data_IF_297342349278
#
_entry.id   IF_297342349278
#
_cell.length_a   1.000
_cell.length_b   1.000
_cell.length_c   1.000
_cell.angle_alpha   90.00
_cell.angle_beta   90.00
_cell.angle_gamma   90.00
#
_symmetry.space_group_name_H-M   'P 1'
#
loop_
_entity.id
_entity.type
_entity.pdbx_description
1 polymer ?
#
# COMPACT_ATOMS: atom_id res chain seq x y z
N UNK A 1 -1.65 14.22 7.73
CA UNK A 1 -1.06 12.99 8.09
C UNK A 1 -1.85 11.89 8.21
N UNK A 2 -3.29 12.32 8.47
CA UNK A 2 -4.21 11.60 8.62
C UNK A 2 -5.14 11.27 7.74
N UNK A 3 -5.65 11.92 6.52
CA UNK A 3 -5.72 11.26 5.08
C UNK A 3 -5.24 10.39 4.82
N UNK A 4 -3.73 10.33 4.58
CA UNK A 4 -2.79 9.30 3.70
C UNK A 4 -2.95 8.28 4.82
N UNK A 5 -2.87 8.05 6.56
CA UNK A 5 -3.46 7.13 7.25
C UNK A 5 -4.39 6.43 6.93
N UNK A 6 -5.75 6.90 6.99
CA UNK A 6 -6.47 6.33 6.39
C UNK A 6 -7.15 6.16 5.14
N UNK A 7 -6.10 6.24 3.92
CA UNK A 7 -6.19 6.07 2.69
C UNK A 7 -5.32 4.80 2.93
N UNK A 8 -4.33 4.53 3.82
CA UNK A 8 -3.68 3.07 3.92
C UNK A 8 -4.22 2.44 4.08
N UNK A 9 -5.55 2.83 5.52
CA UNK A 9 -6.22 1.83 5.95
C UNK A 9 -7.46 1.43 5.53
N UNK A 10 -7.81 1.91 4.32
CA UNK A 10 -8.83 1.53 3.19
C UNK A 10 -8.59 0.43 2.21
N UNK A 11 -6.68 0.84 1.63
CA UNK A 11 -6.50 -0.31 1.02
C UNK A 11 -6.17 -1.34 1.34
N UNK A 12 -5.70 -1.29 2.95
CA UNK A 12 -5.40 -2.62 3.58
C UNK A 12 -6.92 -3.23 3.58
N UNK A 13 -8.02 -2.64 4.01
CA UNK A 13 -9.36 -2.70 4.24
C UNK A 13 -9.86 -3.87 2.99
N UNK A 14 -9.58 -3.09 1.80
CA UNK A 14 -10.29 -3.74 0.63
C UNK A 14 -9.92 -5.45 0.45
N UNK A 15 -8.39 -5.19 0.45
CA UNK A 15 -7.47 -6.38 0.58
C UNK A 15 -8.03 -7.34 1.50
N UNK A 16 -8.42 -6.96 2.19
CA UNK A 16 -8.99 -7.96 3.81
C UNK A 16 -10.41 -8.72 3.11
N UNK A 17 -11.28 -7.23 2.52
CA UNK A 17 -12.62 -8.46 1.85
C UNK A 17 -12.45 -9.01 0.41
N UNK A 18 -11.74 -8.60 -0.28
CA UNK A 18 -11.50 -9.37 -1.32
C UNK A 18 -10.82 -10.88 -0.93
N UNK A 19 -9.77 -10.84 -0.20
CA UNK A 19 -9.02 -12.09 -0.02
C UNK A 19 -9.83 -12.85 1.00
N UNK A 20 -10.98 -12.52 1.35
CA UNK A 20 -11.93 -13.09 2.69
C UNK A 20 -12.94 -13.95 1.88
N UNK A 21 -13.37 -15.22 1.80
CA UNK A 21 -14.46 -15.96 1.49
C UNK A 21 -14.64 -17.21 2.64
N UNK A 22 -16.11 -17.12 2.63
CA UNK A 22 -16.81 -18.33 3.69
C UNK A 22 -16.28 -17.56 5.14
N UNK A 23 -16.02 -18.74 6.10
CA UNK A 23 -15.45 -17.97 7.60
C UNK A 23 -14.99 -16.47 7.56
N UNK A 24 -14.03 -16.52 6.53
CA UNK A 24 -13.11 -15.67 6.71
C UNK A 24 -13.54 -14.32 6.61
N UNK A 25 -14.70 -13.94 5.76
CA UNK A 25 -15.22 -13.05 5.24
C UNK A 25 -16.05 -12.75 6.68
N UNK A 26 -16.82 -13.78 6.93
CA UNK A 26 -17.71 -13.51 8.15
C UNK A 26 -17.03 -13.50 9.39
N UNK A 27 -15.34 -13.65 9.82
CA UNK A 27 -15.20 -13.18 10.72
C UNK A 27 -14.67 -11.50 10.40
N UNK A 28 -14.40 -11.44 9.47
CA UNK A 28 -14.17 -9.64 9.01
C UNK A 28 -15.41 -9.02 9.09
N UNK A 29 -16.61 -9.52 8.56
CA UNK A 29 -17.87 -9.24 8.90
C UNK A 29 -17.88 -8.89 10.33
N UNK A 30 -17.49 -9.69 11.03
CA UNK A 30 -18.45 -9.69 12.68
C UNK A 30 -17.07 -8.89 13.18
N UNK A 31 -15.53 -8.33 13.22
CA UNK A 31 -14.59 -7.53 13.40
C UNK A 31 -15.17 -6.09 13.06
N UNK A 32 -15.68 -5.88 11.63
CA UNK A 32 -16.40 -5.10 11.52
C UNK A 32 -17.57 -4.60 12.87
N UNK A 33 -18.78 -5.67 12.41
CA UNK A 33 -20.11 -4.73 13.38
C UNK A 33 -19.91 -4.67 14.83
N UNK A 34 -19.14 -5.65 15.23
CA UNK A 34 -19.03 -5.73 17.06
C UNK A 34 -17.86 -4.18 17.27
N UNK A 35 -17.35 -3.94 16.47
CA UNK A 35 -16.32 -2.60 16.56
C UNK A 35 -17.47 -0.81 16.21
N UNK A 36 -18.53 -1.30 15.63
CA UNK A 36 -19.91 -0.70 14.76
C UNK A 36 -20.25 0.05 15.80
N UNK A 37 -21.01 -1.49 16.60
CA UNK A 37 -21.87 -1.35 17.54
C UNK A 37 -22.06 -2.32 18.58
N UNK A 38 -21.98 -2.25 20.22
CA UNK A 38 -21.37 -2.76 20.61
C UNK A 38 -22.47 -4.06 21.23
N UNK A 39 -23.94 -3.37 21.08
CA UNK A 39 -25.55 -4.24 20.80
C UNK A 39 -25.00 -5.23 19.91
N UNK A 40 -24.35 -5.35 19.21
CA UNK A 40 -24.15 -6.74 17.91
C UNK A 40 -23.48 -8.13 18.62
N UNK A 41 -24.55 -8.75 18.21
CA UNK A 41 -24.17 -10.47 18.88
C UNK A 41 -23.73 -11.17 18.03
N UNK A 42 -22.43 -12.04 17.89
CA UNK A 42 -22.29 -12.58 16.62
C UNK A 42 -22.90 -13.95 17.26
N UNK A 43 -23.77 -14.86 16.25
CA UNK A 43 -24.40 -16.44 16.79
C UNK A 43 -23.22 -16.72 16.36
N UNK A 44 -22.86 -18.30 17.05
CA UNK A 44 -21.82 -19.50 16.75
C UNK A 44 -22.95 -20.75 16.20
N UNK A 45 -22.61 -21.39 15.39
CA UNK A 45 -22.63 -23.23 15.63
C UNK A 45 -22.16 -23.53 16.76
N UNK A 46 -22.82 -24.26 17.70
CA UNK A 46 -22.31 -25.15 18.70
C UNK A 46 -23.10 -26.45 18.70
N UNK A 47 -21.45 -27.32 18.30
CA UNK A 47 -21.69 -28.92 17.59
C UNK A 47 -22.92 -29.35 16.75
N UNK A 48 -23.39 -30.33 17.11
CA UNK A 48 -24.00 -30.37 15.56
C UNK A 48 -25.58 -29.68 15.27
N UNK A 49 -25.66 -29.05 16.09
CA UNK A 49 -26.69 -27.67 16.12
C UNK A 49 -25.81 -26.32 15.86
N UNK A 50 -25.91 -26.56 14.27
CA UNK A 50 -25.55 -25.17 13.31
C UNK A 50 -25.78 -23.53 14.08
N UNK A 51 -25.44 -22.64 13.05
CA UNK A 51 -25.56 -21.11 13.54
C UNK A 51 -27.41 -20.76 13.55
N UNK A 52 -28.06 -21.99 13.40
CA UNK A 52 -29.71 -21.65 13.07
C UNK A 52 -30.04 -20.37 12.37
N UNK A 53 -28.91 -20.23 11.26
CA UNK A 53 -29.24 -19.31 10.18
C UNK A 53 -29.04 -17.81 10.47
N UNK A 54 -28.18 -17.57 11.56
CA UNK A 54 -28.31 -15.95 11.71
C UNK A 54 -26.40 -16.18 12.22
N UNK A 55 -25.72 -14.81 11.37
CA UNK A 55 -24.45 -15.37 11.09
C UNK A 55 -24.27 -13.45 12.58
N UNK A 56 -25.07 -13.02 12.83
CA UNK A 56 -25.12 -11.87 13.93
C UNK A 56 -26.37 -10.76 13.52
N UNK A 57 -26.76 -10.25 14.83
CA UNK A 57 -28.05 -10.13 14.91
C UNK A 57 -27.99 -8.46 16.00
N UNK A 58 -28.35 -7.58 16.26
CA UNK A 58 -29.05 -6.28 17.08
C UNK A 58 -29.54 -6.45 17.64
N UNK A 59 -30.26 -6.75 18.96
CA UNK A 59 -31.21 -7.27 19.68
C UNK A 59 -32.22 -6.39 19.60
N UNK A 60 -31.23 -4.71 20.09
CA UNK A 60 -32.10 -3.52 20.38
C UNK A 60 -33.00 -3.18 19.31
N UNK A 61 -32.76 -3.43 17.92
CA UNK A 61 -33.67 -3.22 16.81
C UNK A 61 -34.24 -4.10 16.05
N UNK A 62 -33.82 -5.28 16.29
CA UNK A 62 -34.65 -6.26 15.32
C UNK A 62 -33.37 -6.05 14.02
N UNK A 63 -32.03 -5.95 13.70
CA UNK A 63 -31.15 -6.08 12.78
C UNK A 63 -30.79 -7.67 12.85
N UNK A 64 -30.92 -8.15 11.99
CA UNK A 64 -30.66 -9.44 11.65
C UNK A 64 -29.73 -9.69 9.84
N UNK A 65 -28.56 -9.92 10.63
CA UNK A 65 -27.44 -10.15 9.26
C UNK A 65 -27.00 -11.81 9.11
N UNK A 66 -26.89 -12.33 7.74
CA UNK A 66 -27.23 -13.53 7.01
C UNK A 66 -25.44 -12.90 6.20
N UNK A 67 -24.66 -13.78 6.21
CA UNK A 67 -22.84 -13.43 5.55
C UNK A 67 -23.67 -14.26 4.34
N UNK A 68 -22.92 -14.02 3.42
CA UNK A 68 -22.56 -14.85 1.95
C UNK A 68 -21.09 -14.31 1.72
N UNK A 69 -19.89 -15.03 1.77
CA UNK A 69 -18.49 -14.96 1.04
C UNK A 69 -18.43 -15.54 0.08
N UNK A 70 -18.92 -15.60 -1.13
CA UNK A 70 -18.21 -16.77 -2.63
C UNK A 70 -16.73 -16.08 -2.93
N UNK A 71 -16.32 -17.05 -2.87
CA UNK A 71 -14.64 -17.63 -4.06
C UNK A 71 -14.99 -16.64 -5.17
N UNK A 72 -15.66 -16.54 -5.92
CA UNK A 72 -16.25 -15.98 -7.36
C UNK A 72 -17.80 -15.87 -7.49
N UNK A 73 -17.69 -14.63 -7.84
CA UNK A 73 -19.10 -14.09 -7.46
C UNK A 73 -19.91 -14.13 -9.06
N UNK A 74 -18.53 -14.03 -10.13
CA UNK A 74 -19.59 -13.94 -11.53
C UNK A 74 -19.96 -15.12 -11.70
N UNK A 75 -19.94 -16.40 -11.36
CA UNK A 75 -20.62 -17.66 -11.95
C UNK A 75 -21.81 -17.27 -11.89
N UNK A 76 -22.72 -17.99 -12.68
CA UNK A 76 -24.08 -18.40 -12.97
C UNK A 76 -24.41 -19.59 -11.73
N UNK A 77 -23.56 -20.36 -11.45
CA UNK A 77 -23.71 -21.45 -10.14
C UNK A 77 -23.56 -20.81 -9.26
N UNK A 78 -22.77 -19.85 -8.85
CA UNK A 78 -22.39 -18.70 -7.49
C UNK A 78 -23.70 -18.26 -7.22
N UNK A 79 -24.22 -17.34 -8.01
CA UNK A 79 -25.06 -16.37 -8.43
C UNK A 79 -26.76 -17.34 -8.19
N UNK A 80 -27.33 -18.38 -8.32
CA UNK A 80 -27.95 -19.68 -8.46
C UNK A 80 -28.26 -19.91 -6.83
N UNK A 81 -26.71 -20.56 -6.55
CA UNK A 81 -26.73 -20.65 -5.32
C UNK A 81 -26.90 -19.93 -3.84
N UNK A 82 -26.70 -18.09 -4.42
CA UNK A 82 -26.80 -17.54 -3.31
C UNK A 82 -28.40 -17.03 -3.11
N UNK A 83 -28.92 -16.83 -4.19
CA UNK A 83 -30.51 -17.32 -4.45
C UNK A 83 -30.77 -17.98 -3.45
N UNK A 84 -30.77 -19.55 -3.37
CA UNK A 84 -31.07 -20.46 -2.65
C UNK A 84 -30.65 -19.90 -1.33
N UNK A 85 -29.78 -19.89 -0.92
CA UNK A 85 -29.16 -19.30 0.48
C UNK A 85 -29.93 -18.75 1.02
N UNK A 86 -30.13 -17.41 0.64
CA UNK A 86 -30.93 -16.43 0.86
C UNK A 86 -32.39 -16.32 1.27
N UNK A 87 -32.96 -17.72 0.55
CA UNK A 87 -34.46 -18.02 1.00
C UNK A 87 -33.98 -19.40 1.95
N UNK A 88 -33.33 -19.76 2.14
CA UNK A 88 -33.31 -20.88 3.43
C UNK A 88 -33.12 -20.52 4.31
N UNK A 89 -31.77 -19.37 3.97
CA UNK A 89 -31.38 -18.72 5.47
C UNK A 89 -32.72 -17.77 6.58
N UNK A 90 -33.63 -16.43 5.00
CA UNK A 90 -34.00 -16.30 5.65
C UNK A 90 -35.33 -16.84 6.52
N UNK A 91 -35.82 -17.72 5.64
CA UNK A 91 -37.10 -18.50 6.28
C UNK A 91 -36.71 -19.29 7.48
N UNK A 92 -35.51 -19.71 7.18
CA UNK A 92 -34.72 -20.90 8.45
C UNK A 92 -35.03 -19.37 9.96
N UNK A 93 -34.30 -18.53 9.32
CA UNK A 93 -33.93 -17.54 10.66
C UNK A 93 -35.78 -17.35 11.09
N UNK A 94 -36.70 -16.48 10.54
CA UNK A 94 -38.13 -16.32 10.74
C UNK A 94 -38.31 -17.98 11.44
N UNK A 95 -38.19 -18.75 11.21
CA UNK A 95 -39.17 -20.12 11.70
C UNK A 95 -38.34 -20.08 13.11
N UNK A 96 -37.26 -19.95 13.45
CA UNK A 96 -36.21 -20.28 14.85
C UNK A 96 -36.74 -19.07 15.94
N UNK A 97 -36.32 -17.58 15.07
CA UNK A 97 -35.98 -16.56 15.90
C UNK A 97 -37.16 -15.74 15.96
N UNK A 98 -38.14 -15.37 15.36
CA UNK A 98 -39.11 -14.35 15.42
C UNK A 98 -40.08 -14.50 16.32
N UNK A 99 -39.81 -15.96 16.95
CA UNK A 99 -40.77 -16.02 18.53
C UNK A 99 -40.29 -15.51 19.69
N UNK A 100 -38.96 -15.42 19.46
CA UNK A 100 -38.13 -15.40 20.93
C UNK A 100 -37.76 -13.51 20.93
N UNK A 101 -36.90 -13.55 19.20
CA UNK A 101 -36.75 -12.49 19.41
C UNK A 101 -36.96 -11.52 17.75
N UNK A 102 -38.05 -10.41 17.98
CA UNK A 102 -38.38 -10.00 16.63
C UNK A 102 -37.74 -9.57 15.41
N UNK A 103 -38.00 -9.96 14.56
CA UNK A 103 -37.20 -9.28 13.25
C UNK A 103 -38.17 -8.63 12.69
N UNK A 104 -37.43 -6.83 12.39
CA UNK A 104 -37.18 -6.15 12.51
C UNK A 104 -36.92 -5.95 10.56
N UNK A 105 -35.78 -6.27 10.55
CA UNK A 105 -34.73 -6.23 9.26
C UNK A 105 -34.22 -7.21 9.21
N UNK A 106 -34.02 -7.62 8.11
CA UNK A 106 -32.81 -8.52 7.30
C UNK A 106 -31.73 -7.93 6.48
N UNK A 107 -30.73 -8.48 6.90
CA UNK A 107 -29.94 -7.74 5.67
C UNK A 107 -28.61 -9.12 5.22
N UNK A 108 -29.16 -8.74 3.98
CA UNK A 108 -28.16 -10.23 3.37
C UNK A 108 -26.93 -9.83 3.14
N UNK A 109 -25.89 -9.93 3.59
CA UNK A 109 -24.24 -9.18 3.29
C UNK A 109 -23.73 -10.29 2.65
N UNK A 110 -23.21 -9.63 1.59
CA UNK A 110 -22.87 -10.13 0.46
C UNK A 110 -20.81 -10.07 0.16
N UNK A 111 -20.54 -10.43 0.22
CA UNK A 111 -18.53 -10.36 -0.27
C UNK A 111 -18.70 -10.49 -1.99
N UNK A 112 -19.77 -9.10 -2.12
CA UNK A 112 -19.53 -8.99 -3.89
C UNK A 112 -17.56 -8.67 -4.62
N UNK A 113 -17.11 -8.79 -3.95
CA UNK A 113 -15.80 -8.31 -3.92
C UNK A 113 -15.65 -6.69 -4.91
N UNK A 114 -16.26 -6.09 -4.88
CA UNK A 114 -16.49 -4.82 -5.73
C UNK A 114 -16.78 -4.70 -7.17
N UNK A 115 -17.58 -6.29 -7.30
CA UNK A 115 -17.87 -6.50 -8.59
C UNK A 115 -19.10 -6.25 -8.85
N UNK A 116 -20.19 -5.75 -7.98
CA UNK A 116 -21.37 -5.56 -7.92
C UNK A 116 -22.53 -6.67 -7.33
N UNK A 117 -23.18 -6.92 -6.33
CA UNK A 117 -24.66 -8.00 -6.31
C UNK A 117 -25.18 -8.22 -7.63
N UNK A 118 -25.36 -9.23 -7.90
CA UNK A 118 -26.48 -9.39 -9.30
C UNK A 118 -27.61 -9.25 -9.02
N UNK A 119 -28.27 -8.39 -9.88
CA UNK A 119 -29.63 -8.15 -9.65
C UNK A 119 -30.89 -9.25 -9.71
N UNK A 120 -30.48 -10.45 -9.99
CA UNK A 120 -31.77 -11.56 -9.55
C UNK A 120 -31.38 -11.70 -7.85
N UNK A 121 -30.45 -11.55 -7.32
CA UNK A 121 -30.44 -11.06 -5.71
C UNK A 121 -31.26 -10.05 -4.88
N UNK A 122 -31.54 -9.10 -5.76
CA UNK A 122 -32.13 -7.88 -5.04
C UNK A 122 -33.60 -8.07 -6.07
N UNK A 123 -34.09 -9.01 -6.96
CA UNK A 123 -35.38 -9.24 -7.34
C UNK A 123 -35.56 -10.12 -6.35
N UNK A 124 -35.17 -10.97 -5.84
CA UNK A 124 -35.75 -12.15 -4.51
C UNK A 124 -35.99 -11.13 -3.63
N UNK A 125 -34.84 -9.91 -2.74
CA UNK A 125 -35.43 -9.23 -1.67
C UNK A 125 -36.96 -8.82 -1.84
N UNK A 126 -36.72 -8.22 -3.42
CA UNK A 126 -37.65 -7.48 -3.58
C UNK A 126 -38.93 -7.95 -3.65
N UNK A 127 -38.94 -10.07 -3.41
CA UNK A 127 -40.26 -10.61 -3.76
C UNK A 127 -40.69 -10.98 -2.19
N UNK A 128 -39.32 -11.16 -0.98
CA UNK A 128 -39.29 -11.38 0.43
C UNK A 128 -40.16 -9.78 0.85
N UNK A 129 -39.97 -9.15 0.22
CA UNK A 129 -40.79 -7.91 0.73
C UNK A 129 -41.86 -7.55 0.56
N UNK A 130 -42.03 -8.14 -1.12
CA UNK A 130 -43.90 -8.45 -1.02
C UNK A 130 -44.69 -8.93 -0.47
N UNK A 131 -43.87 -10.21 0.58
CA UNK A 131 -44.74 -11.57 1.30
C UNK A 131 -44.34 -10.95 2.76
N UNK A 132 -43.70 -10.08 3.12
CA UNK A 132 -43.47 -10.28 4.19
C UNK A 132 -43.38 -8.48 4.96
N UNK A 133 -44.01 -7.83 4.53
CA UNK A 133 -44.15 -6.01 4.44
C UNK A 133 -43.53 -5.17 5.62
N UNK A 134 -44.12 -6.07 6.49
CA UNK A 134 -43.88 -5.90 7.68
C UNK A 134 -41.69 -5.93 8.41
N UNK A 135 -41.27 -6.51 7.48
CA UNK A 135 -39.90 -6.77 7.79
C UNK A 135 -39.31 -5.78 6.34
N UNK A 136 -37.97 -5.02 7.12
CA UNK A 136 -37.37 -4.58 6.26
C UNK A 136 -36.25 -5.49 5.59
N UNK A 137 -35.91 -6.05 4.20
CA UNK A 137 -34.87 -6.54 3.54
C UNK A 137 -34.14 -5.51 2.74
N UNK A 138 -32.73 -5.68 3.00
CA UNK A 138 -31.95 -5.22 2.59
C UNK A 138 -30.60 -5.88 1.78
N UNK A 139 -29.36 -5.22 1.12
CA UNK A 139 -28.22 -5.53 0.63
C UNK A 139 -27.00 -4.95 1.55
N UNK A 140 -25.96 -5.77 2.07
CA UNK A 140 -24.97 -5.20 2.72
C UNK A 140 -23.76 -5.70 1.63
N UNK A 141 -23.10 -5.12 0.68
CA UNK A 141 -22.35 -5.14 -0.47
C UNK A 141 -21.09 -4.69 0.35
N UNK A 142 -19.96 -5.72 -0.27
CA UNK A 142 -18.17 -5.00 0.08
C UNK A 142 -18.60 -3.20 0.19
N UNK A 143 -19.20 -2.23 -0.80
CA UNK A 143 -19.17 -1.03 -0.77
C UNK A 143 -19.51 -0.70 0.72
N UNK A 144 -20.70 -0.72 0.89
CA UNK A 144 -21.48 -0.82 2.20
C UNK A 144 -20.44 -0.82 3.51
N UNK A 145 -20.05 -2.10 3.47
CA UNK A 145 -19.06 -2.55 4.51
C UNK A 145 -18.05 -1.52 4.77
N UNK A 146 -17.16 -0.79 3.62
CA UNK A 146 -16.18 -0.29 3.45
C UNK A 146 -16.35 1.59 3.60
N UNK A 147 -18.02 1.77 3.30
CA UNK A 147 -18.27 2.91 3.89
C UNK A 147 -18.83 2.88 5.42
N UNK A 148 -19.45 2.09 6.13
CA UNK A 148 -19.13 1.56 7.95
C UNK A 148 -17.80 1.76 8.15
N UNK A 149 -16.81 1.07 7.74
CA UNK A 149 -15.59 0.85 7.74
C UNK A 149 -14.74 2.58 8.07
N UNK A 150 -14.85 3.64 6.71
CA UNK A 150 -14.25 4.72 6.98
C UNK A 150 -15.42 5.30 7.39
N UNK A 151 -16.73 5.39 8.01
CA UNK A 151 -17.28 6.99 8.52
C UNK A 151 -17.85 6.28 10.13
N UNK A 152 -17.75 5.26 10.35
CA UNK A 152 -18.48 4.69 11.84
C UNK A 152 -17.44 4.63 12.36
N UNK A 153 -16.25 4.14 12.18
CA UNK A 153 -15.06 4.04 12.99
C UNK A 153 -13.91 4.74 12.90
N UNK A 154 -13.30 4.47 14.35
CA UNK A 154 -12.14 5.78 14.44
C UNK A 154 -10.78 4.88 13.54
N UNK A 155 -9.62 5.59 13.56
CA UNK A 155 -8.64 4.94 13.51
C UNK A 155 -7.95 4.17 14.37
N UNK A 156 -8.01 4.04 15.26
CA UNK A 156 -7.81 3.09 16.48
C UNK A 156 -8.75 1.73 15.99
N UNK A 157 -9.43 1.95 16.36
CA UNK A 157 -10.73 1.07 15.76
C UNK A 157 -10.62 0.09 14.04
N UNK A 158 -10.52 1.15 13.31
CA UNK A 158 -10.21 0.78 12.00
C UNK A 158 -8.56 0.12 12.22
N UNK A 159 -7.45 0.62 12.88
CA UNK A 159 -6.46 -0.22 13.00
C UNK A 159 -6.57 -1.37 13.66
N UNK A 160 -7.09 -2.25 14.85
CA UNK A 160 -7.30 -3.53 15.06
C UNK A 160 -8.05 -4.24 13.64
N UNK A 161 -8.82 -3.54 12.78
CA UNK A 161 -9.16 -4.59 12.27
C UNK A 161 -8.04 -4.84 10.50
N UNK A 162 -7.52 -3.77 10.49
CA UNK A 162 -6.90 -4.35 9.49
C UNK A 162 -5.18 -4.26 9.71
N UNK A 163 -4.92 -4.17 10.69
CA UNK A 163 -3.41 -3.86 11.31
C UNK A 163 -2.46 -2.45 11.50
N UNK A 164 -1.61 -2.58 11.89
CA UNK A 164 -0.78 -1.02 11.70
C UNK A 164 -0.13 -0.95 10.44
N UNK A 165 -0.28 0.21 10.07
CA UNK A 165 0.36 0.63 8.60
C UNK A 165 1.33 0.85 8.36
N UNK A 166 2.38 0.83 7.91
CA UNK A 166 3.93 1.52 7.56
C UNK A 166 3.69 3.22 7.69
N UNK A 167 3.09 3.99 7.76
CA UNK A 167 2.63 5.08 7.95
C UNK A 167 1.90 5.60 9.19
N UNK A 168 1.83 4.78 9.77
CA UNK A 168 1.11 4.94 11.53
C UNK A 168 2.76 4.36 12.26
N UNK A 169 3.16 3.59 11.83
CA UNK A 169 4.82 3.37 12.15
C UNK A 169 5.39 4.34 12.40
N UNK A 170 5.96 5.35 11.26
CA UNK A 170 6.27 6.35 10.67
C UNK A 170 6.12 7.25 11.66
N UNK A 171 4.70 7.71 12.11
CA UNK A 171 4.24 8.58 12.75
C UNK A 171 4.60 8.48 14.35
N UNK A 172 4.20 6.75 14.59
CA UNK A 172 3.92 6.52 15.92
C UNK A 172 5.66 6.96 16.57
N UNK A 173 6.68 6.40 15.71
CA UNK A 173 8.14 6.91 15.62
C UNK A 173 9.10 8.25 15.96
N UNK A 174 8.20 8.94 15.22
CA UNK A 174 8.08 10.01 15.30
C UNK A 174 7.66 11.26 16.07
N UNK A 175 6.74 11.08 16.73
CA UNK A 175 5.95 11.37 17.74
C UNK A 175 6.83 11.07 19.30
N UNK A 176 7.35 9.86 19.28
CA UNK A 176 8.14 8.88 20.77
C UNK A 176 9.46 10.00 20.40
N UNK A 177 10.07 10.03 19.45
CA UNK A 177 11.69 10.62 19.78
C UNK A 177 12.03 11.87 20.10
N UNK A 178 10.59 12.68 18.98
CA UNK A 178 10.44 13.97 19.89
C UNK A 178 10.73 14.40 21.00
N UNK A 179 9.97 13.30 21.96
CA UNK A 179 9.87 13.43 23.19
C UNK A 179 11.01 12.36 24.01
N UNK A 180 11.89 11.88 23.32
CA UNK A 180 12.87 11.23 24.10
C UNK A 180 14.32 12.48 23.81
N UNK A 181 14.85 13.22 24.79
CA UNK A 181 15.36 14.15 24.25
C UNK A 181 16.95 13.66 24.97
N UNK A 182 17.31 13.05 25.01
CA UNK A 182 18.44 12.28 26.06
C UNK A 182 19.73 12.54 25.46
N UNK A 183 20.77 13.37 25.69
CA UNK A 183 22.01 13.04 24.51
C UNK A 183 22.85 11.38 24.56
N UNK A 184 23.01 11.19 23.94
CA UNK A 184 23.65 10.01 23.07
C UNK A 184 24.84 9.96 23.34
N UNK A 185 25.81 9.03 24.06
CA UNK A 185 27.16 9.05 24.10
C UNK A 185 28.18 7.80 23.04
N UNK A 186 29.28 8.22 22.47
CA UNK A 186 29.51 7.64 21.56
C UNK A 186 29.74 5.86 21.48
N UNK A 187 29.33 5.28 22.49
CA UNK A 187 28.77 3.79 22.25
C UNK A 187 27.83 3.44 21.75
N UNK A 188 26.87 4.50 21.27
CA UNK A 188 25.83 4.10 21.07
C UNK A 188 25.99 4.15 18.91
N UNK A 189 27.10 5.13 18.50
CA UNK A 189 27.50 4.83 17.16
C UNK A 189 27.68 3.26 16.45
N UNK A 190 28.06 2.60 17.42
CA UNK A 190 28.42 1.64 16.78
C UNK A 190 26.55 0.56 16.54
N UNK A 191 26.27 0.45 17.53
CA UNK A 191 24.43 0.00 17.37
C UNK A 191 24.01 1.06 16.26
N UNK A 192 23.65 2.19 15.84
CA UNK A 192 22.97 2.74 14.63
C UNK A 192 23.76 2.60 13.29
N UNK A 193 25.10 2.17 13.81
CA UNK A 193 25.20 1.33 12.27
C UNK A 193 24.78 0.01 11.58
N UNK A 194 24.98 -0.67 12.87
CA UNK A 194 24.27 -1.84 12.92
C UNK A 194 22.82 -2.45 12.16
N UNK A 195 22.31 -1.22 13.21
CA UNK A 195 20.72 -1.57 12.69
C UNK A 195 20.58 -0.74 11.17
N UNK A 196 21.33 0.27 11.10
CA UNK A 196 21.12 0.54 9.73
C UNK A 196 21.44 0.07 8.37
N UNK A 197 22.88 -0.77 8.91
CA UNK A 197 22.93 -2.51 7.82
C UNK A 197 21.93 -3.25 7.55
N UNK A 198 21.78 -3.55 9.12
CA UNK A 198 20.00 -4.68 8.97
C UNK A 198 19.01 -4.19 7.92
N UNK A 199 18.55 -2.83 8.14
CA UNK A 199 17.74 -2.17 7.39
C UNK A 199 17.68 -2.04 6.04
N UNK A 200 19.37 -1.97 5.26
CA UNK A 200 19.84 -1.78 4.42
C UNK A 200 19.11 -3.39 3.68
N UNK A 201 20.02 -4.21 4.06
CA UNK A 201 19.67 -5.88 3.99
C UNK A 201 18.61 -6.17 3.72
N UNK A 202 17.52 -5.55 4.81
CA UNK A 202 15.51 -5.84 4.29
C UNK A 202 15.34 -5.48 3.25
N UNK A 203 16.09 -4.18 3.00
CA UNK A 203 15.62 -3.13 1.45
C UNK A 203 15.73 -3.74 0.57
N UNK A 204 17.24 -4.32 0.46
CA UNK A 204 17.84 -5.57 -0.77
C UNK A 204 17.06 -6.58 -1.02
N UNK A 205 16.49 -7.23 -0.01
CA UNK A 205 15.61 -8.46 -0.20
C UNK A 205 14.47 -8.26 -0.52
N UNK A 206 13.92 -7.10 0.25
CA UNK A 206 12.44 -6.86 -0.31
C UNK A 206 12.42 -6.37 -1.85
N UNK A 207 13.46 -5.68 -2.54
CA UNK A 207 13.41 -5.37 -3.79
C UNK A 207 13.62 -6.92 -4.50
N UNK A 208 13.86 -7.68 -4.56
CA UNK A 208 14.04 -8.72 -4.90
C UNK A 208 12.21 -9.22 -5.03
N UNK A 209 11.39 -9.29 -4.50
CA UNK A 209 10.23 -9.43 -4.19
C UNK A 209 9.15 -8.84 -4.88
N UNK A 210 9.67 -7.50 -5.74
CA UNK A 210 9.21 -6.96 -6.66
C UNK A 210 8.67 -7.80 -7.90
N UNK A 211 6.66 -7.86 -8.34
CA UNK A 211 6.39 -8.47 -9.40
C UNK A 211 7.48 -8.88 -10.71
N UNK A 212 7.83 -7.92 -11.32
CA UNK A 212 9.06 -7.85 -12.20
C UNK A 212 9.93 -8.26 -12.22
N UNK A 213 10.71 -8.73 -11.36
CA UNK A 213 11.55 -9.66 -10.72
C UNK A 213 11.66 -11.25 -10.89
N UNK A 214 10.12 -11.53 -10.79
CA UNK A 214 10.10 -13.09 -10.46
C UNK A 214 8.70 -13.54 -11.76
N UNK A 215 7.95 -12.35 -12.12
CA UNK A 215 6.67 -12.56 -12.79
C UNK A 215 7.00 -13.25 -14.12
N UNK A 216 7.87 -12.46 -14.66
CA UNK A 216 8.87 -12.87 -15.79
C UNK A 216 9.47 -14.01 -16.20
N UNK A 217 10.47 -14.58 -14.97
CA UNK A 217 11.31 -15.81 -15.41
C UNK A 217 10.54 -17.40 -15.18
N UNK A 218 11.45 -17.71 -16.25
CA UNK A 218 10.98 -19.27 -16.55
C UNK A 218 10.99 -19.77 -14.98
N UNK A 219 9.89 -20.31 -14.80
CA UNK A 219 9.58 -21.15 -13.30
C UNK A 219 9.17 -19.90 -12.26
N UNK A 220 8.56 -18.76 -12.71
CA UNK A 220 8.19 -17.70 -11.72
C UNK A 220 7.75 -17.93 -10.34
N UNK A 221 6.85 -19.28 -10.22
CA UNK A 221 6.79 -19.69 -8.99
C UNK A 221 7.84 -20.52 -8.23
N UNK A 222 8.65 -20.92 -8.45
CA UNK A 222 10.01 -21.48 -7.63
C UNK A 222 10.87 -20.16 -7.42
N UNK A 223 11.21 -19.07 -8.25
CA UNK A 223 11.50 -18.00 -8.07
C UNK A 223 11.13 -17.10 -7.20
N UNK A 224 10.16 -16.82 -6.85
CA UNK A 224 9.03 -16.15 -6.14
C UNK A 224 9.46 -16.85 -4.46
N UNK A 225 9.04 -17.87 -4.76
CA UNK A 225 9.58 -18.72 -2.94
C UNK A 225 10.92 -18.91 -2.75
N UNK A 226 11.81 -18.88 -3.32
CA UNK A 226 13.14 -18.62 -3.40
C UNK A 226 13.15 -17.16 -3.06
N UNK A 227 13.10 -16.12 -3.21
CA UNK A 227 12.99 -14.83 -2.73
C UNK A 227 12.26 -14.76 -1.54
N UNK A 228 11.34 -15.49 -1.42
CA UNK A 228 10.53 -14.88 -0.14
C UNK A 228 11.21 -15.95 1.19
N UNK A 229 11.55 -16.97 1.13
CA UNK A 229 12.81 -18.32 1.77
C UNK A 229 13.80 -17.33 2.15
N UNK A 230 14.31 -16.27 1.24
CA UNK A 230 16.02 -15.72 1.09
C UNK A 230 15.48 -14.42 2.50
N UNK A 231 13.72 -14.00 1.88
CA UNK A 231 13.95 -13.21 3.30
C UNK A 231 13.37 -13.15 4.85
N UNK A 232 12.68 -14.42 4.39
CA UNK A 232 12.47 -14.93 5.53
C UNK A 232 13.76 -15.56 6.48
N UNK A 233 14.49 -15.98 6.07
CA UNK A 233 15.68 -16.29 6.65
C UNK A 233 16.49 -15.72 6.93
N UNK A 234 16.93 -14.62 6.03
CA UNK A 234 17.23 -13.00 6.77
C UNK A 234 16.80 -12.50 7.81
N UNK A 235 15.68 -12.55 8.43
CA UNK A 235 14.77 -11.70 8.84
C UNK A 235 15.09 -12.50 10.44
N UNK A 236 14.68 -14.09 10.25
CA UNK A 236 15.08 -14.98 11.28
C UNK A 236 16.49 -14.69 12.00
N UNK A 237 17.51 -14.61 11.16
CA UNK A 237 18.57 -14.31 11.45
C UNK A 237 18.93 -13.12 11.99
N UNK A 238 18.56 -11.95 11.98
CA UNK A 238 18.50 -10.47 12.91
C UNK A 238 17.98 -10.28 13.39
N UNK A 239 16.75 -11.39 14.10
CA UNK A 239 16.19 -12.04 15.18
C UNK A 239 16.86 -11.03 16.17
N UNK A 240 18.39 -12.20 16.53
CA UNK A 240 19.39 -12.20 17.68
C UNK A 240 20.01 -11.06 17.67
N UNK A 241 20.08 -10.39 16.55
CA UNK A 241 20.75 -8.72 16.96
C UNK A 241 19.53 -7.93 17.35
N UNK A 242 18.37 -8.05 16.50
CA UNK A 242 17.45 -6.98 17.15
C UNK A 242 17.28 -7.63 19.03
N UNK A 243 17.32 -8.71 18.94
CA UNK A 243 17.62 -8.89 20.99
C UNK A 243 18.16 -7.96 21.56
N UNK A 244 19.51 -8.54 21.37
CA UNK A 244 20.55 -8.28 21.68
C UNK A 244 20.76 -6.10 21.47
N UNK A 245 19.96 -5.67 20.50
CA UNK A 245 19.86 -4.22 20.29
C UNK A 245 19.11 -3.90 21.70
N UNK A 246 17.91 -4.54 21.72
CA UNK A 246 16.63 -4.09 22.74
C UNK A 246 17.55 -4.61 24.25
N UNK A 247 17.96 -5.86 24.42
CA UNK A 247 18.81 -5.83 25.51
C UNK A 247 19.81 -4.61 26.11
N UNK A 248 20.33 -4.17 25.05
CA UNK A 248 20.98 -2.58 25.15
C UNK A 248 20.09 -1.97 25.95
N UNK A 249 19.60 -1.69 24.91
CA UNK A 249 18.32 -0.90 25.21
C UNK A 249 17.48 -0.69 26.40
N UNK A 250 17.59 -1.56 26.97
CA UNK A 250 16.87 -2.11 28.07
C UNK A 250 17.74 -1.79 29.58
N UNK A 251 18.58 -2.04 29.53
CA UNK A 251 19.59 -1.52 30.55
C UNK A 251 19.94 0.09 30.63
N UNK A 252 19.76 0.85 29.98
CA UNK A 252 20.22 2.25 29.54
C UNK A 252 18.98 3.50 29.18
N UNK A 253 18.39 2.96 28.51
CA UNK A 253 17.18 3.61 27.21
C UNK A 253 15.83 3.02 27.80
N UNK A 254 14.96 2.61 28.78
CA UNK A 254 13.93 2.34 29.09
C UNK A 254 12.91 2.35 27.95
N UNK A 255 13.00 4.22 27.89
CA UNK A 255 11.49 4.62 26.06
C UNK A 255 12.12 4.47 24.70
N UNK A 256 12.96 3.90 24.75
CA UNK A 256 14.07 3.98 23.32
C UNK A 256 13.66 2.43 23.20
N UNK A 257 13.77 1.15 24.23
CA UNK A 257 13.66 0.05 24.36
C UNK A 257 12.03 -0.25 23.80
N UNK A 258 11.02 0.48 24.95
CA UNK A 258 9.65 -0.15 24.75
C UNK A 258 9.53 0.70 22.92
N UNK A 259 10.05 1.58 22.56
CA UNK A 259 9.83 2.03 21.22
C UNK A 259 9.79 1.28 19.89
N UNK A 260 11.52 1.05 20.04
CA UNK A 260 12.36 -0.18 19.07
C UNK A 260 11.69 -1.66 19.61
N UNK A 261 11.06 -2.14 20.47
CA UNK A 261 10.54 -2.92 20.23
C UNK A 261 8.98 -3.44 19.92
N UNK A 262 8.66 -2.38 20.23
CA UNK A 262 7.15 -1.99 19.48
C UNK A 262 7.19 -2.14 17.66
N UNK A 263 8.57 -1.19 17.26
CA UNK A 263 8.40 -1.08 15.85
C UNK A 263 8.83 -2.63 15.53
N UNK A 264 9.70 -3.08 15.98
CA UNK A 264 10.08 -4.48 15.31
C UNK A 264 9.00 -5.44 15.11
N UNK A 265 7.83 -5.92 16.26
CA UNK A 265 6.69 -6.57 16.23
C UNK A 265 5.88 -5.72 15.18
N UNK A 266 5.74 -4.76 14.70
CA UNK A 266 5.46 -3.93 13.99
C UNK A 266 5.83 -4.22 12.47
N UNK A 267 6.69 -4.23 12.23
CA UNK A 267 7.83 -4.39 11.05
C UNK A 267 7.48 -5.93 10.89
N UNK A 268 7.62 -6.56 11.44
CA UNK A 268 7.30 -8.16 11.38
C UNK A 268 5.92 -8.51 10.39
N UNK A 269 4.84 -8.05 11.35
CA UNK A 269 3.87 -8.03 11.08
C UNK A 269 3.15 -7.54 9.41
N UNK A 270 3.69 -6.15 8.92
CA UNK A 270 3.85 -5.67 8.13
C UNK A 270 4.44 -6.62 6.78
N UNK A 271 5.34 -7.18 6.97
CA UNK A 271 6.55 -8.19 6.01
C UNK A 271 5.41 -9.08 6.11
N UNK A 272 4.87 -9.71 6.85
CA UNK A 272 4.33 -11.07 7.15
C UNK A 272 3.13 -11.14 6.04
N UNK A 273 2.27 -9.46 6.06
CA UNK A 273 1.05 -9.48 5.77
C UNK A 273 1.16 -9.08 3.89
N UNK A 274 2.27 -8.70 3.76
CA UNK A 274 2.86 -8.07 2.26
C UNK A 274 3.28 -9.80 1.76
N UNK A 275 4.07 -10.89 2.26
CA UNK A 275 3.85 -12.11 1.94
C UNK A 275 3.23 -12.62 1.92
N UNK A 276 1.65 -13.25 2.65
CA UNK A 276 0.55 -13.45 2.33
C UNK A 276 -0.23 -12.88 1.23
N UNK A 277 0.50 -11.27 0.70
CA UNK A 277 -0.71 -10.64 -0.42
C UNK A 277 0.10 -11.03 -1.48
N UNK A 278 1.51 -11.49 -1.50
CA UNK A 278 2.54 -12.03 -2.53
C UNK A 278 2.30 -13.56 -2.97
N UNK A 279 1.90 -14.40 -1.98
CA UNK A 279 1.36 -15.48 -2.03
C UNK A 279 0.05 -15.69 -3.10
N UNK A 280 -0.67 -15.08 -3.16
CA UNK A 280 -1.94 -15.46 -3.30
C UNK A 280 -2.10 -15.42 -5.08
N UNK A 281 -3.31 -16.57 -5.50
CA UNK A 281 -3.02 -17.13 -6.52
C UNK A 281 -3.46 -15.91 -7.51
N UNK A 282 -2.95 -15.13 -8.80
CA UNK A 282 -2.63 -13.95 -8.56
C UNK A 282 -3.62 -13.34 -9.83
N UNK A 283 -3.88 -14.15 -10.94
CA UNK A 283 -4.88 -13.65 -12.35
C UNK A 283 -6.03 -13.28 -11.86
N UNK A 284 -7.11 -14.36 -11.24
CA UNK A 284 -8.09 -14.05 -11.12
C UNK A 284 -8.86 -13.12 -9.72
N UNK A 285 -8.09 -12.65 -9.02
CA UNK A 285 -8.06 -11.45 -8.01
C UNK A 285 -8.20 -10.38 -8.33
N UNK A 286 -7.22 -9.68 -9.19
CA UNK A 286 -7.17 -8.70 -9.27
C UNK A 286 -7.00 -7.62 -11.11
N UNK A 287 -7.21 -8.94 -11.92
CA UNK A 287 -8.04 -8.12 -12.93
C UNK A 287 -9.66 -8.16 -12.75
N UNK A 288 -10.24 -8.46 -11.81
CA UNK A 288 -11.31 -7.88 -11.14
C UNK A 288 -12.10 -6.93 -10.55
N UNK A 289 -10.74 -5.76 -10.32
CA UNK A 289 -10.47 -4.94 -9.22
C UNK A 289 -10.74 -3.45 -10.24
N UNK A 290 -10.02 -3.63 -11.35
CA UNK A 290 -9.43 -2.28 -12.03
C UNK A 290 -7.83 -1.91 -11.38
N UNK A 291 -7.56 -2.43 -9.99
CA UNK A 291 -5.77 -2.43 -9.73
C UNK A 291 -5.36 -3.58 -10.21
N UNK A 292 -4.18 -2.80 -11.05
CA UNK A 292 -2.91 -3.06 -11.40
C UNK A 292 -2.07 -4.29 -10.64
N UNK A 293 -2.15 -5.29 -10.21
CA UNK A 293 -1.44 -6.42 -9.10
C UNK A 293 -0.18 -6.14 -8.87
N UNK A 294 0.21 -5.55 -9.92
CA UNK A 294 2.00 -4.71 -10.19
C UNK A 294 1.99 -3.68 -9.29
N UNK A 295 1.50 -2.70 -9.78
CA UNK A 295 0.83 -1.57 -8.99
C UNK A 295 0.88 -1.45 -7.56
N UNK A 296 -0.02 -2.54 -6.84
CA UNK A 296 -0.38 -2.87 -5.69
C UNK A 296 0.97 -3.55 -5.23
N UNK A 297 1.44 -5.01 -5.40
CA UNK A 297 2.90 -5.04 -4.92
C UNK A 297 3.69 -4.01 -4.72
N UNK A 298 4.39 -3.61 -5.73
CA UNK A 298 5.08 -2.42 -6.11
C UNK A 298 4.95 -1.41 -5.12
N UNK A 299 3.79 -0.53 -4.78
CA UNK A 299 3.35 0.28 -3.79
C UNK A 299 3.66 -0.48 -2.57
N UNK A 300 3.00 -1.52 -2.28
CA UNK A 300 3.24 -2.15 -0.69
C UNK A 300 4.86 -2.23 -0.34
N UNK A 301 5.44 -2.68 -1.09
CA UNK A 301 7.00 -2.71 -1.09
C UNK A 301 7.56 -1.21 -0.68
N UNK A 302 7.02 -0.72 -1.72
CA UNK A 302 7.40 0.83 -1.98
C UNK A 302 7.36 1.48 -0.73
N UNK A 303 5.87 1.47 0.15
CA UNK A 303 5.56 2.41 1.48
C UNK A 303 6.47 1.40 2.50
N UNK A 304 6.73 0.40 2.26
CA UNK A 304 8.10 -0.07 3.35
C UNK A 304 9.37 0.35 3.51
N UNK A 305 9.68 0.20 2.29
CA UNK A 305 10.88 0.61 2.15
C UNK A 305 11.08 2.35 2.20
N UNK A 306 10.12 3.33 2.25
CA UNK A 306 9.70 4.64 2.79
C UNK A 306 10.00 4.40 4.33
N UNK A 307 9.17 3.32 4.99
CA UNK A 307 8.98 3.38 6.22
C UNK A 307 10.58 2.99 6.72
N UNK A 308 11.53 2.07 6.29
CA UNK A 308 13.01 1.74 6.26
C UNK A 308 13.78 3.10 6.26
N UNK A 309 13.51 3.86 5.48
CA UNK A 309 14.13 5.27 5.32
C UNK A 309 14.33 5.91 6.14
N UNK A 310 12.75 5.99 7.12
CA UNK A 310 12.25 7.09 7.76
C UNK A 310 12.75 6.80 9.49
N UNK A 311 12.95 5.72 9.17
CA UNK A 311 13.20 5.04 10.62
C UNK A 311 15.09 5.02 10.41
N UNK A 312 15.43 4.79 9.46
CA UNK A 312 16.82 4.95 9.53
C UNK A 312 17.39 6.46 9.53
N UNK A 313 17.01 7.52 9.36
CA UNK A 313 16.35 8.91 9.67
C UNK A 313 16.60 9.19 11.01
N UNK A 314 15.31 8.82 12.11
CA UNK A 314 15.12 8.52 13.01
C UNK A 314 16.27 8.04 13.65
N UNK A 315 16.67 6.96 13.57
CA UNK A 315 17.66 6.02 13.78
C UNK A 315 18.89 6.84 13.83
N UNK A 316 19.74 7.96 12.75
CA UNK A 316 21.05 8.93 12.61
C UNK A 316 20.58 9.75 13.66
N UNK A 317 19.09 10.56 13.61
CA UNK A 317 18.79 11.57 14.58
C UNK A 317 19.17 11.48 15.68
N UNK A 318 18.20 9.65 16.28
CA UNK A 318 18.75 9.80 17.74
C UNK A 318 20.09 9.28 18.04
N UNK A 319 21.24 8.40 17.35
CA UNK A 319 22.37 8.60 17.66
C UNK A 319 23.41 9.55 17.26
N UNK A 320 23.11 10.56 16.70
CA UNK A 320 23.94 11.96 16.30
C UNK A 320 24.94 11.49 15.59
N UNK A 321 24.38 10.40 14.87
CA UNK A 321 25.44 9.59 13.54
C UNK A 321 25.46 10.48 12.10
N UNK A 322 27.03 11.25 11.45
CA UNK A 322 27.09 11.92 10.28
C UNK A 322 26.80 10.54 9.33
N UNK A 323 27.33 9.72 10.24
CA UNK A 323 27.92 8.22 9.40
C UNK A 323 26.93 7.61 8.08
N UNK A 324 25.66 7.98 8.15
CA UNK A 324 24.89 6.90 6.85
C UNK A 324 23.71 8.43 6.21
N UNK A 325 24.44 9.24 5.31
CA UNK A 325 24.58 10.31 4.08
C UNK A 325 24.08 9.08 2.84
N UNK A 326 23.85 7.66 3.28
CA UNK A 326 24.01 7.05 2.02
C UNK A 326 23.35 5.68 2.39
N UNK A 327 21.90 5.33 2.86
CA UNK A 327 21.10 4.94 2.37
C UNK A 327 20.25 5.66 0.94
N UNK A 328 20.71 6.91 0.76
CA UNK A 328 20.84 7.73 -0.37
C UNK A 328 20.43 7.13 -1.42
N UNK A 329 19.55 7.07 -2.34
CA UNK A 329 19.22 7.31 -3.40
C UNK A 329 19.41 5.62 -4.22
N UNK A 330 18.71 4.66 -3.45
CA UNK A 330 18.37 3.42 -4.50
C UNK A 330 16.59 3.39 -4.76
N UNK A 331 16.23 4.22 -5.48
CA UNK A 331 14.84 4.27 -5.12
C UNK A 331 13.95 4.69 -4.60
N UNK A 332 13.73 6.13 -4.52
CA UNK A 332 12.47 6.50 -4.07
C UNK A 332 12.26 6.84 -5.49
N UNK A 333 11.20 6.37 -6.26
CA UNK A 333 10.14 6.91 -7.30
C UNK A 333 9.50 7.85 -7.33
N UNK A 334 9.70 8.92 -6.38
CA UNK A 334 8.70 9.88 -5.68
C UNK A 334 9.08 11.21 -6.14
N UNK A 335 9.38 11.84 -6.64
CA UNK A 335 9.36 13.48 -7.01
C UNK A 335 10.18 13.96 -5.74
N UNK A 336 11.60 13.94 -6.54
CA UNK A 336 12.66 14.24 -5.80
C UNK A 336 12.96 16.10 -5.64
N UNK A 337 12.35 16.84 -4.96
CA UNK A 337 12.59 18.21 -4.70
C UNK A 337 14.22 18.61 -4.62
N UNK A 338 14.52 19.19 -5.83
CA UNK A 338 16.06 19.47 -5.77
C UNK A 338 15.76 20.98 -5.29
N UNK A 339 16.00 21.26 -4.10
CA UNK A 339 16.35 22.56 -3.21
C UNK A 339 18.21 23.40 -3.53
N UNK A 340 18.25 24.25 -4.02
CA UNK A 340 19.06 25.13 -3.92
C UNK A 340 19.23 26.16 -4.10
N UNK A 341 20.30 26.81 -3.82
CA UNK A 341 20.62 28.45 -3.38
C UNK A 341 20.36 29.12 -4.59
N UNK A 342 20.45 30.29 -4.40
CA UNK A 342 20.14 31.75 -5.93
C UNK A 342 21.49 31.44 -6.28
N UNK A 343 21.42 31.21 -7.50
CA UNK A 343 22.70 31.22 -8.27
C UNK A 343 23.28 29.78 -8.45
N UNK A 344 22.91 29.13 -8.07
CA UNK A 344 23.33 27.58 -7.68
C UNK A 344 22.98 26.59 -8.47
N UNK A 345 22.15 26.92 -8.91
CA UNK A 345 21.17 25.98 -9.75
C UNK A 345 21.91 24.88 -10.60
N UNK A 346 23.26 25.39 -11.60
CA UNK A 346 23.74 24.56 -12.45
C UNK A 346 25.09 23.85 -11.52
N UNK A 347 25.46 24.41 -10.18
CA UNK A 347 26.10 23.71 -9.97
C UNK A 347 25.14 22.52 -9.63
N UNK A 348 24.22 22.54 -8.62
CA UNK A 348 23.36 21.41 -8.11
C UNK A 348 23.46 20.66 -9.19
N UNK A 349 22.93 20.74 -10.31
CA UNK A 349 22.22 20.03 -11.31
C UNK A 349 23.41 19.08 -11.67
N UNK A 350 24.70 19.61 -11.55
CA UNK A 350 25.76 18.68 -12.16
C UNK A 350 26.54 17.99 -11.65
N UNK A 351 26.13 18.30 -10.15
CA UNK A 351 26.90 17.34 -8.75
C UNK A 351 25.68 15.91 -8.66
N UNK A 352 24.36 16.37 -9.15
CA UNK A 352 23.36 15.58 -9.37
C UNK A 352 23.82 14.37 -10.09
N UNK A 353 23.79 15.05 -11.86
CA UNK A 353 24.05 14.54 -12.72
C UNK A 353 25.37 13.38 -12.67
N UNK A 354 26.33 14.34 -12.00
CA UNK A 354 27.46 12.94 -11.91
C UNK A 354 28.04 12.17 -11.24
N UNK A 355 26.79 12.09 -10.02
CA UNK A 355 26.56 10.99 -9.64
C UNK A 355 25.56 9.86 -9.92
N UNK A 356 24.44 10.43 -10.75
CA UNK A 356 23.65 9.60 -11.57
C UNK A 356 24.37 8.56 -12.76
N UNK A 357 25.65 9.17 -13.45
CA UNK A 357 26.30 8.74 -14.51
C UNK A 357 27.35 8.02 -13.40
N UNK A 358 27.66 7.94 -12.55
CA UNK A 358 29.24 7.37 -12.08
C UNK A 358 28.16 5.96 -11.45
N UNK A 359 27.14 5.81 -11.56
CA UNK A 359 26.38 4.74 -10.69
C UNK A 359 25.72 3.69 -12.27
N UNK A 360 26.04 4.35 -13.24
CA UNK A 360 25.86 4.16 -14.51
C UNK A 360 24.17 3.61 -14.88
N UNK A 361 23.33 4.36 -14.09
CA UNK A 361 21.74 3.98 -14.09
C UNK A 361 20.64 5.27 -14.93
N UNK A 362 21.43 5.89 -15.80
CA UNK A 362 20.62 6.29 -16.66
C UNK A 362 21.46 6.55 -18.14
N UNK A 363 20.11 6.44 -19.41
CA UNK A 363 20.59 6.72 -20.84
C UNK A 363 19.97 7.66 -21.22
N UNK A 364 19.13 8.28 -20.64
CA UNK A 364 18.68 9.54 -21.17
C UNK A 364 17.93 10.48 -20.46
N UNK A 365 18.06 11.71 -21.08
CA UNK A 365 17.99 13.20 -19.76
C UNK A 365 16.70 14.13 -20.44
N UNK A 366 16.20 14.38 -20.06
CA UNK A 366 15.16 15.65 -20.48
C UNK A 366 15.22 16.83 -19.16
N UNK A 367 15.30 17.83 -19.95
CA UNK A 367 15.34 18.60 -18.87
C UNK A 367 14.22 20.36 -19.46
N UNK A 368 12.90 20.11 -18.67
CA UNK A 368 12.37 21.14 -19.21
C UNK A 368 12.31 22.68 -17.84
N UNK A 369 12.95 23.67 -18.45
CA UNK A 369 13.31 24.55 -17.60
C UNK A 369 12.20 26.06 -18.48
N UNK A 370 12.80 27.22 -16.73
CA UNK A 370 12.07 27.87 -17.45
C UNK A 370 12.86 29.02 -18.61
N UNK A 371 12.01 29.76 -19.28
CA UNK A 371 12.45 30.27 -20.75
C UNK A 371 13.47 30.95 -20.39
N UNK A 372 13.79 31.66 -19.80
CA UNK A 372 14.73 32.90 -19.02
C UNK A 372 15.64 31.93 -18.06
N UNK A 373 15.46 30.83 -17.44
CA UNK A 373 16.58 29.89 -17.09
C UNK A 373 17.87 29.63 -18.15
N UNK A 374 18.88 29.43 -17.75
CA UNK A 374 20.64 29.37 -18.06
C UNK A 374 20.18 28.14 -17.73
N UNK A 375 20.57 26.46 -18.59
CA UNK A 375 20.96 25.33 -17.83
C UNK A 375 22.61 25.19 -18.49
N UNK A 376 23.29 25.16 -17.56
CA UNK A 376 24.82 24.65 -18.03
C UNK A 376 24.91 23.41 -17.64
N UNK A 377 25.70 22.66 -18.80
CA UNK A 377 26.03 21.09 -17.93
C UNK A 377 27.39 20.92 -18.85
N UNK A 378 28.37 20.37 -17.47
CA UNK A 378 29.40 20.14 -17.91
C UNK A 378 29.75 19.25 -19.70
N UNK A 379 30.68 19.03 -19.93
CA UNK A 379 31.08 19.06 -21.16
C UNK A 379 30.85 16.91 -20.85
N UNK A 380 31.26 16.52 -20.12
CA UNK A 380 31.87 15.07 -19.72
C UNK A 380 30.34 14.15 -19.60
N UNK A 381 29.33 15.23 -19.53
CA UNK A 381 27.71 14.72 -18.80
C UNK A 381 26.97 14.86 -19.91
N UNK A 382 27.53 15.82 -21.02
CA UNK A 382 26.84 15.82 -22.23
C UNK A 382 27.20 14.34 -22.92
N UNK A 383 28.51 14.20 -23.20
CA UNK A 383 28.60 13.28 -23.68
C UNK A 383 28.61 12.10 -23.54
N UNK A 384 28.29 11.60 -21.86
CA UNK A 384 28.10 10.46 -21.71
C UNK A 384 26.40 10.18 -22.48
N UNK A 385 25.31 11.57 -22.71
CA UNK A 385 24.34 10.80 -23.23
C UNK A 385 24.82 10.94 -24.74
N UNK A 386 25.40 11.71 -25.24
CA UNK A 386 25.13 11.71 -26.66
C UNK A 386 25.29 10.57 -27.69
N UNK A 387 24.81 9.33 -27.16
CA UNK A 387 24.45 7.65 -27.53
C UNK A 387 22.97 7.89 -27.17
N UNK A 388 22.16 8.94 -26.83
CA UNK A 388 20.83 8.59 -26.12
C UNK A 388 20.20 9.93 -26.40
N UNK A 389 18.51 10.32 -26.34
CA UNK A 389 17.96 11.78 -26.05
C UNK A 389 18.29 12.57 -25.20
N UNK A 390 18.94 13.31 -25.33
CA UNK A 390 19.30 14.59 -24.60
C UNK A 390 18.24 15.99 -24.77
N UNK A 391 17.76 16.55 -23.97
CA UNK A 391 16.79 17.20 -24.67
C UNK A 391 16.85 18.49 -23.27
N UNK A 392 17.02 19.29 -23.75
CA UNK A 392 16.93 20.77 -22.91
C UNK A 392 15.72 21.79 -23.68
N UNK A 393 14.54 21.87 -22.87
CA UNK A 393 13.12 22.48 -23.72
C UNK A 393 12.92 23.81 -22.31
N UNK A 394 11.98 24.54 -23.06
CA UNK A 394 11.48 25.85 -22.42
C UNK A 394 10.02 25.71 -21.87
N UNK A 395 9.71 24.62 -20.51
CA UNK A 395 8.61 24.36 -20.09
C UNK A 395 7.87 25.20 -19.73
N UNK A 396 7.90 26.44 -19.40
CA UNK A 396 7.27 27.59 -19.18
C UNK A 396 6.44 28.00 -20.65
N UNK A 397 6.99 27.63 -21.66
CA UNK A 397 6.38 28.01 -22.74
C UNK A 397 5.17 26.81 -23.21
N UNK A 398 5.26 25.38 -22.82
CA UNK A 398 4.69 24.82 -23.28
C UNK A 398 3.67 24.20 -22.30
N UNK A 399 2.18 24.12 -22.41
CA UNK A 399 1.36 24.24 -21.19
C UNK A 399 1.58 23.25 -20.68
N UNK A 400 0.95 22.78 -18.90
CA UNK A 400 1.41 21.59 -18.48
C UNK A 400 1.01 20.43 -19.26
N UNK A 401 -0.78 20.51 -19.07
CA UNK A 401 -1.21 19.43 -20.01
C UNK A 401 -0.12 19.04 -21.16
N UNK A 402 0.09 19.67 -22.15
CA UNK A 402 0.65 19.49 -23.73
C UNK A 402 2.04 18.76 -22.67
N UNK A 403 3.20 19.06 -21.98
CA UNK A 403 4.21 18.22 -21.12
C UNK A 403 3.50 17.31 -20.79
N UNK A 404 2.28 16.85 -20.16
CA UNK A 404 2.10 15.12 -19.56
C UNK A 404 1.65 14.72 -20.81
N UNK A 405 1.05 15.17 -22.05
CA UNK A 405 1.29 14.72 -22.88
C UNK A 405 2.07 14.06 -23.82
N UNK A 406 3.05 14.50 -24.35
CA UNK A 406 4.13 14.69 -24.94
C UNK A 406 4.99 13.77 -23.87
N UNK A 407 5.49 13.61 -22.37
CA UNK A 407 5.81 13.06 -21.65
C UNK A 407 4.94 11.59 -21.76
N UNK A 408 3.83 11.24 -21.73
CA UNK A 408 2.99 10.24 -21.86
C UNK A 408 3.47 9.62 -23.00
N UNK A 409 3.59 10.63 -24.18
CA UNK A 409 3.54 9.48 -25.76
C UNK A 409 4.91 8.78 -26.30
N UNK A 410 5.79 9.80 -25.14
CA UNK A 410 6.92 9.21 -25.18
C UNK A 410 7.88 8.06 -24.43
N UNK A 411 7.39 7.89 -23.13
CA UNK A 411 7.33 7.45 -22.02
C UNK A 411 6.52 6.19 -21.46
N UNK A 412 5.21 6.36 -22.06
CA UNK A 412 4.12 5.63 -21.89
C UNK A 412 3.74 4.78 -23.01
N UNK A 413 4.63 3.76 -23.38
CA UNK A 413 4.08 3.50 -24.49
C UNK A 413 2.79 2.35 -24.62
N UNK A 414 1.88 3.06 -25.59
CA UNK A 414 0.46 3.29 -25.86
C UNK A 414 1.10 2.04 -27.24
N UNK A 415 0.86 0.92 -27.85
CA UNK A 415 0.01 0.22 -28.76
C UNK A 415 0.26 -1.75 -28.21
N UNK A 416 -0.45 -1.72 -27.86
CA UNK A 416 -1.41 -2.98 -27.60
C UNK A 416 -0.53 -4.53 -28.43
N UNK A 417 0.34 -4.28 -29.03
CA UNK A 417 1.72 -5.20 -29.78
C UNK A 417 2.62 -5.55 -29.23
N UNK A 418 3.15 -4.45 -28.04
CA UNK A 418 4.15 -4.92 -27.09
C UNK A 418 4.30 -6.01 -26.41
N UNK A 419 3.84 -7.33 -26.87
CA UNK A 419 3.83 -8.80 -25.89
C UNK A 419 5.24 -9.20 -26.79
N UNK A 420 6.08 -9.11 -26.82
CA UNK A 420 7.56 -9.11 -26.74
C UNK A 420 8.95 -8.81 -26.04
N UNK A 421 8.95 -8.21 -25.83
CA UNK A 421 10.20 -7.28 -25.95
C UNK A 421 10.47 -6.67 -24.16
N UNK A 422 10.81 -6.92 -23.21
CA UNK A 422 11.46 -6.21 -22.55
C UNK A 422 12.27 -6.92 -21.04
N UNK A 423 13.55 -6.92 -21.67
CA UNK A 423 14.28 -7.56 -20.79
C UNK A 423 14.72 -7.05 -19.39
N UNK A 424 14.33 -7.43 -18.01
CA UNK A 424 14.78 -7.24 -16.98
C UNK A 424 16.08 -6.52 -16.27
N UNK A 425 17.11 -5.76 -17.22
CA UNK A 425 17.76 -4.80 -16.65
C UNK A 425 17.31 -3.41 -16.54
N UNK A 426 16.55 -3.15 -15.83
CA UNK A 426 15.80 -2.04 -16.38
C UNK A 426 15.90 -0.91 -14.80
N UNK A 427 17.17 -0.57 -14.86
CA UNK A 427 17.97 0.78 -15.09
C UNK A 427 16.98 2.02 -15.38
N UNK A 428 17.04 2.88 -14.24
CA UNK A 428 15.99 4.14 -14.54
C UNK A 428 16.46 4.91 -16.19
N UNK A 429 15.42 4.59 -17.26
CA UNK A 429 16.31 4.65 -18.39
C UNK A 429 16.21 5.97 -18.83
N UNK A 430 15.24 6.83 -18.21
CA UNK A 430 14.88 8.28 -18.86
C UNK A 430 15.23 9.48 -17.36
N UNK A 431 16.03 10.23 -16.90
CA UNK A 431 15.47 11.15 -16.13
C UNK A 431 14.98 12.09 -16.77
N UNK A 432 13.79 13.16 -15.75
CA UNK A 432 13.08 14.49 -16.17
C UNK A 432 13.55 15.27 -15.11
N UNK A 433 14.13 16.45 -15.90
CA UNK A 433 14.07 17.67 -14.78
C UNK A 433 13.14 18.50 -15.14
N UNK A 434 12.13 19.24 -14.05
CA UNK A 434 11.22 19.76 -14.05
C UNK A 434 11.53 21.46 -13.72
N UNK A 435 11.14 22.35 -14.24
CA UNK A 435 11.35 23.93 -13.63
C UNK A 435 9.54 23.63 -12.40
N UNK A 436 9.68 24.99 -12.29
CA UNK A 436 8.45 25.60 -10.98
C UNK A 436 7.27 26.06 -11.95
N UNK A 437 7.13 25.64 -13.13
CA UNK A 437 6.36 25.98 -13.98
C UNK A 437 4.64 25.38 -13.90
N UNK A 438 4.42 24.12 -13.81
CA UNK A 438 3.40 22.91 -13.37
C UNK A 438 2.65 23.39 -12.02
N UNK A 439 1.27 23.40 -12.43
CA UNK A 439 0.11 23.54 -11.31
C UNK A 439 0.19 21.93 -10.46
N UNK A 440 -0.69 21.88 -9.22
CA UNK A 440 -0.96 20.92 -8.45
C UNK A 440 -1.49 19.62 -9.34
N UNK A 441 -2.48 20.22 -10.14
CA UNK A 441 -2.59 18.86 -11.18
C UNK A 441 -2.14 18.03 -12.24
N UNK A 442 -1.21 19.05 -12.81
CA UNK A 442 0.04 18.78 -13.49
C UNK A 442 0.55 17.66 -12.78
N UNK A 443 1.26 18.36 -11.77
CA UNK A 443 2.29 17.49 -10.63
C UNK A 443 1.55 16.19 -10.72
N UNK A 444 0.73 16.01 -10.15
CA UNK A 444 -0.08 14.77 -9.91
C UNK A 444 -0.39 13.97 -10.59
N UNK A 445 -0.68 14.48 -12.18
CA UNK A 445 -0.25 13.43 -13.33
C UNK A 445 1.00 13.30 -13.94
N UNK A 446 1.87 13.68 -13.61
CA UNK A 446 3.28 13.41 -13.64
C UNK A 446 3.73 12.16 -12.90
N UNK A 447 2.87 12.59 -11.38
CA UNK A 447 3.11 11.27 -10.20
C UNK A 447 2.35 10.41 -10.88
N UNK A 448 1.47 10.38 -11.64
CA UNK A 448 0.53 8.83 -12.17
C UNK A 448 1.46 8.26 -13.40
N UNK A 449 2.11 8.84 -13.98
CA UNK A 449 2.62 8.73 -15.07
C UNK A 449 3.99 7.69 -14.79
N UNK A 450 4.47 9.11 -13.50
CA UNK A 450 5.87 8.01 -12.74
C UNK A 450 5.42 6.59 -12.13
N UNK A 451 4.77 6.45 -11.67
CA UNK A 451 4.55 5.12 -10.98
C UNK A 451 3.94 3.97 -12.39
N UNK A 452 3.70 4.56 -13.64
CA UNK A 452 3.03 3.84 -14.74
C UNK A 452 4.78 3.45 -16.08
N UNK A 453 5.29 4.08 -15.82
CA UNK A 453 6.25 4.27 -16.86
C UNK A 453 8.12 4.23 -16.11
N UNK A 454 8.82 3.76 -16.88
CA UNK A 454 10.84 3.88 -16.09
C UNK A 454 11.10 5.43 -16.73
N UNK A 455 10.81 6.37 -15.73
CA UNK A 455 11.48 7.75 -15.29
C UNK A 455 11.30 8.31 -14.08
N UNK A 456 12.38 8.58 -13.71
CA UNK A 456 12.49 9.56 -12.77
C UNK A 456 12.34 11.08 -12.85
N UNK A 457 11.57 11.58 -12.24
CA UNK A 457 11.09 12.79 -11.84
C UNK A 457 11.94 13.78 -10.76
N UNK A 458 12.35 14.86 -10.92
CA UNK A 458 13.05 15.98 -10.31
C UNK A 458 12.79 17.28 -10.67
N UNK A 459 11.85 17.53 -9.30
CA UNK A 459 11.74 19.27 -9.31
C UNK A 459 12.42 20.20 -8.81
N UNK A 460 12.99 21.04 -9.06
CA UNK A 460 13.44 22.00 -9.08
C UNK A 460 12.96 23.52 -8.12
N UNK A 461 13.75 23.64 -7.02
CA UNK A 461 13.20 24.25 -6.09
C UNK A 461 13.76 25.75 -5.63
N UNK A 462 14.13 26.64 -5.78
CA UNK A 462 14.94 27.74 -5.13
C UNK A 462 14.89 27.73 -3.48
N UNK A 463 15.78 27.93 -2.81
CA UNK A 463 15.63 28.08 -0.97
C UNK A 463 15.64 29.35 -1.36
N UNK A 464 14.08 30.01 -1.18
CA UNK A 464 13.81 31.72 -0.85
C UNK A 464 14.52 31.93 0.53
N UNK A 465 15.32 32.43 1.19
CA UNK A 465 15.55 33.09 2.57
C UNK A 465 15.08 33.84 2.57
#
# INVERSE_FOLDING_TARGET
MDKYILDSQIKEFKIKLLMSDGQAFEDLFYSIMSTFNTDFRKVKAFGRQGDDKNDGFIPSKGEYYQCYGPENITKSSTEKYSIKKLKEDFNGLLLKWNNEWKINSFYYVINDKYKGTPHSIFTELAKLKDVYSEIKFDNLDSKGLEEIFINELDRNQRQNIVGITTMEVILEMNNKINKIQSAINDDNLGWSNVINKIIQERIDKLEKLRLKNWYYSDNSYFVKKQYISELLNLLSRQDVIEKDFLDFLKGKYTSMHSLWREYFKNEKDIINRLISNIDLNEIDIFTNMGLDYQTYIDDCIGNIIKMFNEVVEINNKTFISTSLNTIEKKFDKVNKVINYDSGKKNQKLNELLKGIIELNNCRYLTILKEKNDVIEINPDIKKYFESGPFLILNGDVINGDEIIKYLTSIFESITEDGRELFYPDIKTNHIVFLGNFLDSNNKLEIEKLQKRSNIAVYYFRENIN
#
